data_IF_890072179808
#
_entry.id   IF_890072179808
#
_cell.length_a   1.000
_cell.length_b   1.000
_cell.length_c   1.000
_cell.angle_alpha   90.00
_cell.angle_beta   90.00
_cell.angle_gamma   90.00
#
_symmetry.space_group_name_H-M   'P 1'
#
loop_
_entity.id
_entity.type
_entity.pdbx_description
1 polymer ?
#
# COMPACT_ATOMS: atom_id res chain seq x y z
N UNK A 1 -12.34 -5.78 -6.37
CA UNK A 1 -12.12 -6.88 -5.59
C UNK A 1 -11.16 -7.60 -6.49
N UNK A 2 -10.42 -8.45 -6.82
CA UNK A 2 -9.24 -8.73 -7.83
C UNK A 2 -9.15 -10.42 -6.97
N UNK A 3 -9.56 -11.52 -7.43
CA UNK A 3 -9.67 -12.90 -6.74
C UNK A 3 -9.18 -13.65 -8.19
N UNK A 4 -8.98 -14.77 -8.42
CA UNK A 4 -8.14 -15.91 -9.50
C UNK A 4 -9.30 -15.96 -10.47
N UNK A 5 -10.78 -15.88 -9.86
CA UNK A 5 -11.05 -16.21 -11.38
C UNK A 5 -11.38 -14.29 -12.12
N UNK A 6 -10.75 -13.75 -11.93
CA UNK A 6 -11.32 -12.20 -12.47
C UNK A 6 -9.66 -11.67 -12.93
N UNK A 7 -8.47 -12.80 -12.32
CA UNK A 7 -6.83 -12.49 -11.91
C UNK A 7 -6.89 -11.98 -13.92
N UNK A 8 -7.06 -12.39 -14.62
CA UNK A 8 -6.66 -12.12 -16.45
C UNK A 8 -7.88 -10.87 -16.63
N UNK A 9 -8.50 -10.36 -15.81
CA UNK A 9 -9.82 -9.15 -16.49
C UNK A 9 -9.03 -8.03 -15.95
N UNK A 10 -7.44 -7.72 -15.12
CA UNK A 10 -7.04 -6.93 -14.57
C UNK A 10 -7.06 -5.52 -15.75
N UNK A 11 -6.54 -5.78 -16.73
CA UNK A 11 -6.66 -4.65 -17.98
C UNK A 11 -7.72 -4.53 -18.23
N UNK A 12 -8.98 -5.22 -18.58
CA UNK A 12 -10.38 -4.64 -18.53
C UNK A 12 -10.99 -3.93 -17.58
N UNK A 13 -10.85 -4.23 -16.05
CA UNK A 13 -11.14 -3.69 -14.94
C UNK A 13 -10.66 -2.13 -15.41
N UNK A 14 -9.81 -2.17 -15.48
CA UNK A 14 -8.63 -0.90 -15.45
C UNK A 14 -9.69 0.46 -16.87
N UNK A 15 -9.51 -0.89 -17.92
CA UNK A 15 -10.07 0.10 -19.09
C UNK A 15 -11.43 0.86 -18.54
N UNK A 16 -12.37 -0.30 -17.70
CA UNK A 16 -13.95 0.22 -17.57
C UNK A 16 -13.81 1.31 -16.66
N UNK A 17 -13.34 1.57 -15.26
CA UNK A 17 -12.67 2.86 -14.58
C UNK A 17 -12.45 3.85 -15.24
N UNK A 18 -11.26 3.43 -16.04
CA UNK A 18 -10.29 4.64 -17.16
C UNK A 18 -11.33 5.11 -18.00
N UNK A 19 -11.95 5.02 -18.39
CA UNK A 19 -12.79 4.99 -19.49
C UNK A 19 -14.28 6.41 -18.68
N UNK A 20 -14.81 5.66 -17.52
CA UNK A 20 -15.45 6.32 -16.83
C UNK A 20 -15.09 7.77 -15.88
N UNK A 21 -13.52 7.70 -15.82
CA UNK A 21 -12.70 8.81 -15.53
C UNK A 21 -12.59 8.60 -13.69
N UNK A 22 -13.16 7.65 -13.17
CA UNK A 22 -13.57 7.20 -11.88
C UNK A 22 -12.50 6.58 -11.45
N UNK A 23 -12.31 6.95 -9.96
CA UNK A 23 -10.78 6.38 -9.21
C UNK A 23 -11.18 5.34 -8.32
N UNK A 24 -10.40 4.14 -8.64
CA UNK A 24 -10.78 2.83 -7.88
C UNK A 24 -9.85 2.21 -7.15
N UNK A 25 -10.02 1.33 -6.30
CA UNK A 25 -9.07 0.59 -5.54
C UNK A 25 -9.40 -1.36 -5.65
N UNK A 26 -7.82 -1.29 -6.15
CA UNK A 26 -7.91 -3.03 -6.72
C UNK A 26 -7.35 -3.46 -5.29
N UNK A 27 -8.59 -4.35 -4.22
CA UNK A 27 -8.43 -5.42 -3.63
C UNK A 27 -7.97 -6.33 -3.90
N UNK A 28 -7.00 -7.40 -3.88
CA UNK A 28 -6.81 -9.06 -3.67
C UNK A 28 -7.43 -9.63 -2.73
N UNK A 29 -7.71 -10.41 -2.80
CA UNK A 29 -8.30 -11.80 -2.08
C UNK A 29 -7.11 -12.29 -1.89
N UNK A 30 -6.44 -12.69 -0.60
CA UNK A 30 -5.21 -13.57 -0.40
C UNK A 30 -5.57 -14.78 0.18
N UNK A 31 -4.93 -15.77 -0.37
CA UNK A 31 -4.88 -17.50 0.07
C UNK A 31 -3.68 -17.07 1.28
N UNK A 32 -4.61 -16.90 2.63
CA UNK A 32 -4.18 -16.85 3.83
C UNK A 32 -4.27 -17.92 4.42
N UNK A 33 -5.52 -19.00 4.32
CA UNK A 33 -6.04 -20.14 5.02
C UNK A 33 -6.73 -21.15 3.56
N UNK A 34 -6.15 -22.27 3.75
CA UNK A 34 -7.00 -23.33 2.99
C UNK A 34 -8.43 -23.35 3.53
N UNK A 35 -8.73 -22.36 3.03
CA UNK A 35 -9.96 -22.20 3.89
C UNK A 35 -11.46 -23.43 3.22
N UNK A 36 -12.01 -24.03 3.85
CA UNK A 36 -13.49 -24.52 3.68
C UNK A 36 -14.65 -23.33 3.54
N UNK A 37 -15.36 -23.06 2.63
CA UNK A 37 -16.31 -22.43 2.29
C UNK A 37 -16.59 -21.21 1.37
N UNK A 38 -16.85 -20.22 1.17
CA UNK A 38 -17.35 -19.22 0.17
C UNK A 38 -16.23 -18.54 -0.63
N UNK A 39 -15.06 -18.14 0.10
CA UNK A 39 -13.95 -18.35 -0.56
C UNK A 39 -12.74 -19.32 -1.20
N UNK A 40 -13.54 -20.33 -1.16
CA UNK A 40 -12.39 -21.22 -1.97
C UNK A 40 -12.55 -21.31 -3.13
N UNK A 41 -11.16 -21.33 -3.45
CA UNK A 41 -11.06 -21.17 -4.89
C UNK A 41 -10.81 -20.46 -5.62
N UNK A 42 -10.71 -19.15 -4.65
CA UNK A 42 -10.98 -17.38 -5.07
C UNK A 42 -9.25 -16.74 -4.64
N UNK A 43 -8.65 -17.10 -3.88
CA UNK A 43 -7.70 -16.88 -3.12
C UNK A 43 -6.50 -16.83 -4.00
N UNK A 44 -5.81 -15.48 -4.18
CA UNK A 44 -3.93 -15.46 -4.78
C UNK A 44 -3.56 -15.46 -3.99
N UNK A 45 -2.08 -16.10 -4.77
CA UNK A 45 -0.87 -16.51 -4.30
C UNK A 45 -0.04 -15.16 -4.68
N UNK A 46 0.91 -14.62 -3.18
CA UNK A 46 1.40 -13.33 -3.68
C UNK A 46 1.89 -13.29 -4.80
N UNK A 47 2.83 -13.59 -5.80
CA UNK A 47 3.07 -14.03 -7.13
C UNK A 47 1.89 -13.59 -8.01
N UNK A 48 1.12 -14.28 -8.10
CA UNK A 48 -0.04 -13.61 -8.75
C UNK A 48 -0.58 -12.26 -8.36
N UNK A 49 -0.57 -11.80 -7.38
CA UNK A 49 -0.64 -10.38 -7.21
C UNK A 49 -0.07 -9.51 -7.29
N UNK A 50 1.48 -10.19 -7.38
CA UNK A 50 2.59 -9.16 -7.63
C UNK A 50 2.57 -8.40 -9.04
N UNK A 51 2.08 -10.11 -10.01
CA UNK A 51 2.02 -9.96 -11.50
C UNK A 51 1.03 -9.31 -11.77
N UNK A 52 -0.28 -9.02 -11.21
CA UNK A 52 -1.19 -8.20 -11.36
C UNK A 52 -1.06 -7.30 -11.28
N UNK A 53 -0.21 -6.20 -9.51
CA UNK A 53 0.01 -5.23 -9.51
C UNK A 53 0.71 -4.58 -10.35
N UNK A 54 2.08 -5.49 -10.99
CA UNK A 54 2.61 -4.53 -11.99
C UNK A 54 2.03 -4.29 -13.49
N UNK A 55 1.39 -5.03 -13.81
CA UNK A 55 0.57 -5.12 -14.77
C UNK A 55 -0.25 -3.76 -14.52
N UNK A 56 -1.16 -3.33 -13.73
CA UNK A 56 -1.79 -2.40 -13.38
C UNK A 56 -1.15 -1.33 -13.67
N UNK A 57 0.36 -1.53 -12.97
CA UNK A 57 1.08 0.30 -12.81
C UNK A 57 1.34 0.61 -14.08
N UNK A 58 2.03 -0.32 -14.91
CA UNK A 58 2.25 -0.24 -16.24
C UNK A 58 1.02 0.65 -17.04
N UNK A 59 -0.10 0.21 -16.97
CA UNK A 59 -1.31 1.04 -17.99
C UNK A 59 -1.43 2.07 -17.16
N UNK A 60 -1.55 2.34 -15.69
CA UNK A 60 -1.66 3.29 -14.97
C UNK A 60 -0.93 4.45 -15.33
N UNK A 61 0.63 4.26 -15.50
CA UNK A 61 1.81 5.22 -16.07
C UNK A 61 1.58 5.26 -17.49
N UNK A 62 1.26 4.59 -18.51
CA UNK A 62 1.17 4.88 -19.57
C UNK A 62 -0.07 5.75 -20.06
N UNK A 63 -0.77 5.65 -19.24
CA UNK A 63 -2.43 6.50 -19.45
C UNK A 63 -2.34 8.04 -19.77
N UNK A 64 -2.75 8.45 -21.04
CA UNK A 64 -2.58 9.98 -20.26
C UNK A 64 -3.37 10.78 -19.40
N UNK A 65 -4.52 10.53 -19.46
CA UNK A 65 -5.26 11.16 -18.18
C UNK A 65 -4.81 10.63 -16.71
N UNK A 66 -4.84 11.06 -15.72
CA UNK A 66 -4.99 10.55 -14.32
C UNK A 66 -6.64 10.11 -14.15
N UNK A 67 -6.32 9.19 -12.87
CA UNK A 67 -7.41 8.46 -12.24
C UNK A 67 -6.70 8.11 -11.30
N UNK A 68 -6.90 8.65 -9.98
CA UNK A 68 -5.97 7.48 -8.67
C UNK A 68 -6.92 5.82 -8.58
N UNK A 69 -5.44 5.47 -8.56
CA UNK A 69 -5.55 3.50 -8.26
C UNK A 69 -4.83 3.56 -7.61
N UNK A 70 -5.62 3.08 -6.45
CA UNK A 70 -5.59 2.16 -5.00
C UNK A 70 -4.96 0.72 -5.20
N UNK A 71 -3.69 -0.04 -4.82
CA UNK A 71 -2.59 0.68 -3.88
C UNK A 71 -1.56 1.44 -5.03
N UNK A 72 -2.29 1.24 -6.08
CA UNK A 72 -0.59 1.54 -6.94
C UNK A 72 0.10 2.81 -6.70
N UNK A 73 -0.77 3.93 -6.27
CA UNK A 73 -0.46 5.86 -5.87
C UNK A 73 0.38 5.89 -4.61
N UNK A 74 0.25 4.82 -3.65
CA UNK A 74 0.55 4.46 -2.60
C UNK A 74 1.96 3.84 -2.79
N UNK A 75 1.94 2.81 -3.55
CA UNK A 75 3.12 2.34 -3.83
C UNK A 75 4.17 3.37 -5.68
N UNK A 76 4.02 4.13 -5.69
CA UNK A 76 4.42 5.03 -6.54
C UNK A 76 5.08 6.47 -5.74
N UNK A 77 3.89 6.59 -4.81
CA UNK A 77 4.42 7.60 -3.39
C UNK A 77 5.30 7.15 -2.67
N UNK A 78 5.34 5.51 -2.00
CA UNK A 78 6.57 5.08 -0.95
C UNK A 78 7.60 5.16 -1.56
N UNK A 79 7.83 4.51 -3.40
CA UNK A 79 9.07 4.33 -4.09
C UNK A 79 9.51 5.87 -4.22
N UNK A 80 8.55 6.76 -4.73
CA UNK A 80 9.49 7.96 -4.86
C UNK A 80 10.28 8.73 -3.22
N UNK A 81 9.47 8.53 -2.01
CA UNK A 81 10.08 9.04 -1.15
C UNK A 81 11.32 8.18 -0.69
N UNK A 82 11.78 6.59 -1.33
CA UNK A 82 12.56 5.85 -0.71
C UNK A 82 13.93 6.42 -1.61
N UNK A 83 13.25 6.87 -2.84
CA UNK A 83 14.42 7.13 -4.07
C UNK A 83 15.34 8.52 -3.11
N UNK A 84 14.16 9.03 -3.06
CA UNK A 84 14.40 10.81 -2.11
C UNK A 84 15.27 10.61 -0.70
N UNK A 85 15.33 9.44 -0.33
CA UNK A 85 16.24 9.40 1.08
C UNK A 85 15.20 9.90 2.30
N UNK A 86 13.78 10.38 1.84
CA UNK A 86 12.78 10.69 2.52
C UNK A 86 12.37 9.35 4.03
N UNK A 87 11.49 9.57 5.06
CA UNK A 87 11.40 9.03 5.84
C UNK A 87 10.27 7.87 5.64
N UNK A 88 10.06 6.99 5.67
CA UNK A 88 8.68 6.21 5.53
C UNK A 88 7.62 6.96 6.63
N UNK A 89 6.57 6.81 6.34
CA UNK A 89 5.59 7.10 7.34
C UNK A 89 5.14 5.65 8.05
N UNK A 90 5.56 5.47 9.75
CA UNK A 90 5.60 4.19 10.51
C UNK A 90 4.05 4.95 11.39
N UNK A 91 3.29 3.93 10.85
CA UNK A 91 1.92 3.82 11.91
C UNK A 91 2.41 3.03 12.97
N UNK A 92 2.37 3.88 14.54
CA UNK A 92 2.31 3.52 15.79
C UNK A 92 0.84 3.35 16.16
N UNK A 93 0.46 2.35 16.01
CA UNK A 93 -0.73 1.74 17.56
C UNK A 93 -0.63 2.56 18.85
N UNK A 94 0.31 2.60 19.42
CA UNK A 94 0.58 3.00 20.43
C UNK A 94 -0.24 4.72 20.64
N UNK A 95 0.02 5.32 19.53
CA UNK A 95 0.07 6.81 19.37
C UNK A 95 -1.97 7.00 18.79
N UNK A 96 -2.29 5.48 18.62
CA UNK A 96 -3.80 5.80 18.07
C UNK A 96 -4.31 5.03 16.98
N UNK A 97 -5.15 4.52 17.16
CA UNK A 97 -6.21 3.81 16.07
C UNK A 97 -6.44 4.29 14.92
N UNK A 98 -6.00 3.93 14.06
CA UNK A 98 -6.28 4.55 12.49
C UNK A 98 -7.89 4.20 12.02
N UNK A 99 -8.16 3.14 12.67
CA UNK A 99 -9.89 2.62 12.93
C UNK A 99 -10.31 1.35 14.18
N UNK A 100 -11.11 1.18 14.68
CA UNK A 100 -11.97 0.13 15.40
C UNK A 100 -12.81 0.23 14.58
N UNK A 101 -13.08 -1.33 14.75
CA UNK A 101 -14.25 -2.29 14.73
C UNK A 101 -15.09 -2.31 15.33
N UNK A 102 -16.55 -2.10 15.68
CA UNK A 102 -17.25 -1.96 16.50
C UNK A 102 -18.23 -2.56 15.89
N UNK A 103 -18.71 -4.42 17.08
CA UNK A 103 -19.51 -5.04 16.53
C UNK A 103 -21.11 -4.39 16.64
N UNK A 104 -22.34 -5.00 16.23
CA UNK A 104 -23.84 -5.04 16.58
C UNK A 104 -24.05 -4.87 18.11
N UNK A 105 -22.69 -5.59 18.78
CA UNK A 105 -22.98 -5.68 20.19
C UNK A 105 -22.34 -4.46 21.14
N UNK A 106 -21.85 -3.88 20.76
CA UNK A 106 -21.05 -2.76 21.15
C UNK A 106 -19.39 -3.34 20.85
N UNK A 107 -19.02 -4.75 21.01
CA UNK A 107 -17.94 -5.07 21.14
C UNK A 107 -16.73 -4.50 20.61
N UNK A 108 -15.59 -4.08 20.88
CA UNK A 108 -14.89 -3.55 20.05
C UNK A 108 -13.47 -3.87 20.05
N UNK A 109 -12.91 -3.76 18.30
CA UNK A 109 -11.48 -4.69 18.30
C UNK A 109 -10.86 -3.92 17.57
N UNK A 110 -9.07 -3.77 17.31
CA UNK A 110 -8.58 -3.19 16.70
C UNK A 110 -8.86 -3.76 15.40
N UNK A 111 -8.91 -3.28 14.39
CA UNK A 111 -8.68 -3.62 13.26
C UNK A 111 -8.21 -4.60 12.30
N UNK A 112 -6.78 -4.77 12.90
CA UNK A 112 -6.11 -6.19 12.22
C UNK A 112 -6.35 -7.20 13.32
N UNK A 113 -7.05 -7.32 13.87
CA UNK A 113 -7.80 -8.46 14.71
C UNK A 113 -9.02 -8.64 14.89
N UNK A 114 -9.97 -8.05 14.20
CA UNK A 114 -11.30 -7.88 14.45
C UNK A 114 -12.07 -9.06 14.55
N UNK A 115 -12.68 -9.30 15.75
CA UNK A 115 -13.79 -10.73 16.05
C UNK A 115 -12.96 -11.62 16.88
N UNK A 116 -11.28 -11.77 16.94
CA UNK A 116 -10.82 -12.19 17.58
C UNK A 116 -11.06 -12.40 18.96
N UNK A 117 -10.73 -13.18 19.92
CA UNK A 117 -10.68 -13.23 21.46
C UNK A 117 -9.34 -11.63 21.63
N UNK A 118 -8.18 -12.11 20.91
CA UNK A 118 -7.15 -10.90 21.06
C UNK A 118 -7.14 -9.72 20.75
N UNK A 119 -7.85 -9.73 19.53
CA UNK A 119 -8.00 -8.19 18.98
C UNK A 119 -8.88 -7.62 19.88
N UNK A 120 -9.81 -8.05 21.13
CA UNK A 120 -10.95 -7.27 21.82
C UNK A 120 -10.11 -6.29 22.74
N UNK A 121 -10.94 -5.14 22.53
CA UNK A 121 -10.45 -4.09 23.18
C UNK A 121 -11.13 -3.39 24.91
N UNK A 122 -12.75 -3.82 24.36
CA UNK A 122 -13.68 -3.35 25.45
C UNK A 122 -15.19 -3.14 24.22
N UNK A 123 -16.25 -2.66 25.26
CA UNK A 123 -17.38 -2.24 24.57
C UNK A 123 -17.27 -1.06 24.57
N UNK A 124 -18.08 -0.35 23.02
CA UNK A 124 -17.95 0.89 22.83
C UNK A 124 -19.23 1.29 23.50
N UNK A 125 -20.65 1.00 23.95
CA UNK A 125 -21.53 1.34 24.57
C UNK A 125 -21.01 1.38 26.00
N UNK A 126 -20.18 0.82 26.31
CA UNK A 126 -19.87 1.37 28.11
C UNK A 126 -19.45 2.17 28.47
N UNK A 127 -20.60 3.02 29.39
CA UNK A 127 -20.35 4.34 29.93
C UNK A 127 -19.02 5.33 29.83
N UNK A 128 -17.67 4.60 30.11
CA UNK A 128 -16.57 4.72 29.86
C UNK A 128 -15.83 4.01 28.90
N UNK A 129 -16.32 4.27 27.64
CA UNK A 129 -15.39 3.70 26.67
C UNK A 129 -14.23 3.73 25.90
N UNK A 130 -13.81 5.15 26.24
CA UNK A 130 -12.36 6.39 26.59
C UNK A 130 -11.48 5.12 27.77
N UNK A 131 -12.08 4.77 28.82
CA UNK A 131 -11.22 4.04 29.51
C UNK A 131 -10.67 2.52 28.44
N UNK A 132 -11.23 2.00 27.87
CA UNK A 132 -10.64 1.06 27.28
C UNK A 132 -9.50 0.72 26.98
N UNK A 133 -8.91 2.40 26.19
CA UNK A 133 -7.41 2.72 25.87
C UNK A 133 -6.55 2.48 27.00
N UNK A 134 -7.03 2.48 28.57
CA UNK A 134 -6.04 2.38 29.39
C UNK A 134 -6.16 1.14 29.72
N UNK A 135 -6.64 -0.04 29.28
CA UNK A 135 -6.73 -1.44 29.83
C UNK A 135 -5.61 -2.39 29.29
N UNK A 136 -5.37 -3.54 30.37
CA UNK A 136 -3.76 -4.27 29.85
C UNK A 136 -4.50 -5.18 28.76
N UNK A 137 -5.86 -4.85 28.47
CA UNK A 137 -6.30 -5.39 26.70
C UNK A 137 -6.25 -4.99 25.77
N UNK A 138 -5.87 -3.48 25.63
CA UNK A 138 -5.71 -2.72 24.93
C UNK A 138 -4.29 -2.71 24.75
N UNK A 139 -3.31 -2.52 25.76
CA UNK A 139 -1.93 -2.90 26.04
C UNK A 139 -0.99 -4.42 25.28
N UNK A 140 -2.02 -5.08 25.35
CA UNK A 140 -2.08 -6.32 24.63
C UNK A 140 -2.11 -6.57 22.91
N UNK A 141 -3.30 -5.58 22.72
CA UNK A 141 -3.04 -5.51 21.71
C UNK A 141 -1.91 -4.80 20.11
N UNK A 142 -1.58 -3.49 21.34
CA UNK A 142 -0.78 -3.07 20.98
C UNK A 142 0.25 -3.91 20.47
N UNK A 143 1.36 -4.87 21.73
CA UNK A 143 2.34 -5.28 21.95
C UNK A 143 2.26 -6.32 20.59
N UNK A 144 1.07 -7.36 20.34
CA UNK A 144 1.04 -8.31 19.64
C UNK A 144 1.20 -8.00 17.89
N UNK A 145 0.76 -6.42 17.39
CA UNK A 145 0.57 -5.61 16.78
C UNK A 145 2.18 -5.02 16.29
N UNK A 146 3.22 -4.88 17.37
CA UNK A 146 4.26 -3.88 17.43
C UNK A 146 5.40 -5.77 16.74
N UNK A 147 5.13 -6.52 17.33
CA UNK A 147 5.71 -7.65 17.24
C UNK A 147 5.65 -8.44 15.71
N UNK A 148 4.24 -8.19 14.99
CA UNK A 148 4.02 -8.76 13.96
C UNK A 148 5.02 -7.13 13.00
N UNK A 149 4.90 -6.15 12.73
CA UNK A 149 5.48 -5.11 12.07
C UNK A 149 6.76 -5.19 12.37
N UNK A 150 7.07 -5.67 13.40
CA UNK A 150 9.17 -5.82 13.32
C UNK A 150 8.99 -7.19 12.60
N UNK A 151 8.33 -8.04 12.40
CA UNK A 151 8.45 -9.26 11.19
C UNK A 151 8.85 -8.60 9.70
N UNK A 152 7.66 -7.53 9.61
CA UNK A 152 7.65 -6.82 8.17
C UNK A 152 8.95 -6.16 7.82
N UNK A 153 9.15 -5.63 9.19
CA UNK A 153 10.91 -4.59 8.95
C UNK A 153 12.21 -5.48 8.96
N UNK A 154 11.98 -6.34 9.16
CA UNK A 154 13.23 -7.20 8.85
C UNK A 154 13.21 -8.06 7.67
N UNK A 155 12.30 -8.19 7.03
CA UNK A 155 12.03 -8.79 5.86
C UNK A 155 12.65 -7.35 4.77
N UNK A 156 11.55 -6.15 4.80
CA UNK A 156 12.08 -5.08 4.40
C UNK A 156 14.31 -4.93 4.41
N UNK A 157 14.46 -4.81 5.88
CA UNK A 157 15.89 -4.45 6.04
C UNK A 157 16.97 -5.58 5.12
N UNK A 158 16.28 -6.85 5.20
CA UNK A 158 17.06 -7.77 4.23
C UNK A 158 17.07 -7.96 2.95
N UNK A 159 15.64 -7.68 2.26
CA UNK A 159 15.90 -6.64 0.39
C UNK A 159 16.35 -5.58 0.52
N UNK A 160 16.69 -4.74 1.59
CA UNK A 160 17.28 -3.11 1.12
C UNK A 160 19.13 -4.03 0.78
N UNK A 161 19.20 -5.06 1.96
CA UNK A 161 20.82 -4.95 1.64
C UNK A 161 21.10 -6.03 0.55
N UNK A 162 20.31 -6.82 0.17
CA UNK A 162 20.67 -7.73 -1.15
C UNK A 162 20.37 -6.92 -2.32
N UNK A 163 19.50 -5.10 -2.25
CA UNK A 163 19.59 -4.92 -3.38
C UNK A 163 20.84 -3.65 -3.33
N UNK A 164 21.14 -4.12 -2.50
CA UNK A 164 22.62 -3.05 -1.97
C UNK A 164 23.92 -3.71 -2.76
N UNK A 165 24.26 -5.07 -2.33
CA UNK A 165 24.88 -5.62 -3.06
C UNK A 165 24.93 -5.76 -5.12
N UNK A 166 23.78 -5.94 -5.55
CA UNK A 166 23.65 -5.78 -6.89
C UNK A 166 23.41 -4.25 -7.78
N UNK A 167 23.82 -3.30 -7.05
CA UNK A 167 24.03 -1.90 -6.75
C UNK A 167 25.23 -1.38 -7.34
N UNK A 168 26.47 -2.57 -7.67
CA UNK A 168 27.41 -2.23 -8.39
C UNK A 168 27.26 -2.57 -10.17
N UNK A 169 26.97 -1.72 -10.64
CA UNK A 169 26.73 -1.19 -11.64
C UNK A 169 28.06 -0.54 -12.42
N UNK A 170 29.08 -1.50 -12.97
CA UNK A 170 30.42 -0.83 -14.03
C UNK A 170 29.97 0.18 -14.42
N UNK A 171 30.89 1.46 -13.61
CA UNK A 171 30.81 2.55 -14.26
C UNK A 171 31.28 2.69 -15.76
N UNK A 172 30.48 2.42 -16.54
CA UNK A 172 30.76 2.86 -17.69
C UNK A 172 30.61 4.45 -18.08
N UNK A 173 31.88 5.18 -18.01
CA UNK A 173 32.06 6.18 -18.78
C UNK A 173 31.76 6.80 -19.95
N UNK A 174 30.37 7.55 -20.10
CA UNK A 174 29.36 7.96 -21.07
C UNK A 174 29.89 9.82 -20.51
N UNK A 175 30.88 10.42 -21.35
CA UNK A 175 31.09 12.20 -21.10
C UNK A 175 29.81 12.66 -21.99
N UNK A 176 28.89 13.33 -21.23
CA UNK A 176 27.71 13.57 -21.72
C UNK A 176 28.07 14.60 -22.25
N UNK A 177 27.99 15.23 -23.61
CA UNK A 177 28.45 17.12 -24.43
C UNK A 177 27.67 17.99 -24.07
N UNK A 178 28.46 18.86 -23.76
CA UNK A 178 27.57 20.13 -23.68
C UNK A 178 26.93 20.57 -24.18
N UNK A 179 25.75 21.28 -23.19
CA UNK A 179 24.49 22.09 -23.82
C UNK A 179 24.57 23.04 -24.60
N UNK A 180 24.23 22.99 -25.55
CA UNK A 180 23.92 24.13 -26.21
C UNK A 180 23.53 25.90 -25.65
N UNK A 181 24.21 26.73 -25.67
CA UNK A 181 23.67 27.87 -25.23
C UNK A 181 22.48 28.57 -26.70
N UNK A 182 21.23 28.64 -26.04
CA UNK A 182 20.02 29.16 -26.85
C UNK A 182 20.14 30.53 -26.66
N UNK A 183 20.00 31.23 -27.79
CA UNK A 183 20.36 32.52 -28.26
C UNK A 183 19.33 33.66 -27.70
N UNK A 184 19.71 34.94 -27.47
CA UNK A 184 18.72 36.03 -26.65
C UNK A 184 17.55 35.84 -27.67
N UNK A 185 16.40 36.52 -27.45
CA UNK A 185 14.88 36.71 -28.58
C UNK A 185 16.11 38.39 -28.46
N UNK A 186 15.84 38.84 -29.96
CA UNK A 186 15.97 40.20 -30.21
C UNK A 186 14.47 40.90 -30.24
N UNK A 187 14.80 42.08 -29.62
CA UNK A 187 13.87 43.17 -29.45
C UNK A 187 13.17 43.84 -30.55
N UNK A 188 11.93 43.47 -31.21
CA UNK A 188 11.23 44.07 -32.01
C UNK A 188 11.03 45.30 -31.88
N UNK A 189 11.47 46.76 -32.40
CA UNK A 189 10.79 47.90 -31.97
C UNK A 189 10.37 48.42 -33.67
N UNK A 190 8.84 49.22 -33.58
CA UNK A 190 8.66 49.50 -34.87
C UNK A 190 7.05 49.39 -34.99
N UNK A 191 5.70 50.44 -35.10
CA UNK A 191 5.76 51.32 -35.19
C UNK A 191 4.60 51.80 -34.31
#
# INVERSE_FOLDING_TARGET
MLHRRNLNRVDSIFDFWYAQGVDFRLLPILDFDAGTGRRHGLGLHQEEVRAAMRRLAERVIASPRKIAVEPIDQYVQTALRYLRGAPGLAYDPGHGEWALVVDTDGETYTYGDSYTPAGRIGNFFAPDAVASFATPAYARTIAARRERMGACELSLARHAAASTSARRLPASGSKLPPARRTASPARWRGR
#
